data_IF_600697520760
#
_entry.id   IF_600697520760
#
_cell.length_a   1.000
_cell.length_b   1.000
_cell.length_c   1.000
_cell.angle_alpha   90.00
_cell.angle_beta   90.00
_cell.angle_gamma   90.00
#
_symmetry.space_group_name_H-M   'P 1'
#
loop_
_entity.id
_entity.type
_entity.pdbx_description
1 polymer ?
#
# COMPACT_ATOMS: atom_id res chain seq x y z
N UNK A 1 20.56 -14.59 -13.87
CA UNK A 1 20.21 -13.72 -12.21
C UNK A 1 19.06 -12.60 -12.34
N UNK A 2 18.21 -12.25 -11.51
CA UNK A 2 17.16 -11.81 -10.96
C UNK A 2 17.74 -10.20 -10.87
N UNK A 3 17.07 -8.84 -11.64
CA UNK A 3 17.46 -7.25 -11.28
C UNK A 3 16.29 -7.17 -10.89
N UNK A 4 16.11 -6.72 -9.56
CA UNK A 4 14.85 -5.73 -9.51
C UNK A 4 15.45 -4.29 -9.48
N UNK A 5 14.78 -3.37 -9.84
CA UNK A 5 15.15 -1.97 -9.83
C UNK A 5 13.71 -1.28 -8.85
N UNK A 6 14.40 -0.75 -7.93
CA UNK A 6 12.84 -0.10 -6.61
C UNK A 6 13.27 -1.02 -5.38
N UNK A 7 13.68 -1.09 -4.06
CA UNK A 7 13.55 -1.41 -3.01
C UNK A 7 12.03 -0.78 -2.11
N UNK A 8 11.01 -0.56 -2.98
CA UNK A 8 9.43 -0.32 -2.52
C UNK A 8 9.14 -1.72 -1.94
N UNK A 9 7.56 -1.26 -1.45
CA UNK A 9 6.52 -2.85 -0.87
C UNK A 9 6.97 -3.86 -1.88
N UNK A 10 6.89 -3.39 -3.17
CA UNK A 10 6.66 -4.17 -4.72
C UNK A 10 7.81 -5.27 -4.62
N UNK A 11 9.23 -4.45 -4.70
CA UNK A 11 10.19 -4.46 -4.99
C UNK A 11 10.90 -5.70 -3.90
N UNK A 12 10.79 -5.37 -2.87
CA UNK A 12 11.05 -6.14 -1.40
C UNK A 12 9.95 -7.35 -1.33
N UNK A 13 9.04 -7.15 -1.62
CA UNK A 13 8.05 -8.45 -1.71
C UNK A 13 8.73 -9.69 -2.64
N UNK A 14 8.17 -9.23 -4.31
CA UNK A 14 9.23 -10.12 -4.74
C UNK A 14 10.50 -10.62 -4.68
N UNK A 15 11.93 -9.77 -3.99
CA UNK A 15 12.32 -9.96 -3.95
C UNK A 15 12.67 -10.93 -2.71
N UNK A 16 11.68 -11.05 -1.78
CA UNK A 16 11.26 -12.25 -0.91
C UNK A 16 11.12 -12.97 -1.11
N UNK A 17 9.97 -13.63 -1.59
CA UNK A 17 9.14 -14.35 -2.43
C UNK A 17 10.21 -15.25 -3.14
N UNK A 18 10.89 -14.37 -4.30
CA UNK A 18 11.75 -14.89 -5.27
C UNK A 18 13.50 -16.05 -3.80
N UNK A 19 13.39 -15.22 -3.15
CA UNK A 19 14.48 -15.72 -2.36
C UNK A 19 13.80 -17.33 -1.13
N UNK A 20 12.66 -17.10 -1.59
CA UNK A 20 11.84 -18.77 -0.57
C UNK A 20 11.57 -19.27 -1.53
N UNK A 21 11.92 -19.14 -3.30
CA UNK A 21 11.75 -20.16 -4.10
C UNK A 21 12.87 -20.38 -4.92
N UNK A 22 14.40 -19.80 -4.05
CA UNK A 22 15.33 -20.58 -3.94
C UNK A 22 15.84 -19.54 -5.17
N UNK A 23 15.45 -18.60 -5.71
CA UNK A 23 15.79 -17.62 -6.59
C UNK A 23 16.61 -16.48 -6.27
N UNK A 24 18.02 -16.12 -6.97
CA UNK A 24 18.77 -15.05 -6.34
C UNK A 24 18.00 -14.13 -7.13
N UNK A 25 17.56 -12.89 -6.38
CA UNK A 25 17.60 -11.70 -6.84
C UNK A 25 17.96 -10.27 -6.13
N UNK A 26 18.99 -9.47 -6.87
CA UNK A 26 19.80 -8.24 -6.61
C UNK A 26 18.63 -7.40 -6.74
N UNK A 27 18.37 -6.60 -5.73
CA UNK A 27 17.36 -5.13 -5.47
C UNK A 27 18.48 -4.13 -6.00
N UNK A 28 18.20 -3.42 -6.59
CA UNK A 28 18.79 -1.89 -6.99
C UNK A 28 18.16 -0.71 -6.40
N UNK A 29 18.69 -0.40 -5.49
CA UNK A 29 17.96 1.00 -5.34
C UNK A 29 18.92 2.38 -4.82
N UNK A 30 18.09 3.94 -5.10
CA UNK A 30 19.40 4.71 -5.87
C UNK A 30 18.71 5.45 -4.43
N UNK A 31 18.41 4.97 -3.37
CA UNK A 31 18.52 5.86 -2.40
C UNK A 31 18.33 5.10 -0.87
N UNK A 32 17.78 5.46 0.26
CA UNK A 32 17.18 4.42 1.43
C UNK A 32 16.16 3.68 0.77
N UNK A 33 16.19 2.13 0.93
CA UNK A 33 15.17 1.92 0.73
C UNK A 33 14.10 1.92 1.77
N UNK A 34 12.81 2.07 0.65
CA UNK A 34 11.24 2.65 0.99
C UNK A 34 11.10 3.91 1.60
N UNK A 35 12.17 4.87 1.20
CA UNK A 35 12.30 6.47 1.26
C UNK A 35 11.23 7.22 0.37
N UNK A 36 10.61 6.23 -0.14
CA UNK A 36 9.97 6.88 -1.28
C UNK A 36 8.25 6.79 -1.05
N UNK A 37 7.74 6.56 -2.00
CA UNK A 37 6.19 5.89 -2.02
C UNK A 37 5.96 5.07 -0.60
N UNK A 38 6.72 4.65 -0.63
CA UNK A 38 6.34 3.29 1.03
C UNK A 38 7.17 3.91 2.25
N UNK A 39 7.40 5.19 2.07
CA UNK A 39 7.73 5.73 3.50
C UNK A 39 6.18 5.87 4.39
N UNK A 40 6.74 6.10 5.69
CA UNK A 40 5.77 6.02 6.83
C UNK A 40 5.48 5.10 8.05
N UNK A 41 4.84 5.65 8.45
CA UNK A 41 4.44 4.64 9.60
C UNK A 41 3.76 3.63 9.50
N UNK A 42 2.37 3.67 9.10
CA UNK A 42 1.31 3.12 8.97
C UNK A 42 0.51 3.16 7.93
N UNK A 43 -0.20 2.07 7.15
CA UNK A 43 -1.44 2.32 5.93
C UNK A 43 -2.52 1.03 6.58
N UNK A 44 -3.79 1.80 5.89
CA UNK A 44 -4.72 0.81 5.99
C UNK A 44 -4.89 -0.02 5.41
N UNK A 45 -4.78 -1.47 5.99
CA UNK A 45 -5.68 -2.60 5.65
C UNK A 45 -7.12 -3.07 5.96
N UNK A 46 -7.55 -3.23 4.78
CA UNK A 46 -9.03 -3.38 4.55
C UNK A 46 -9.11 -4.44 3.50
N UNK A 47 -10.80 -5.01 3.65
CA UNK A 47 -11.16 -5.72 2.55
C UNK A 47 -12.32 -5.21 2.41
N UNK A 48 -12.47 -4.13 2.65
CA UNK A 48 -13.77 -3.28 2.21
C UNK A 48 -13.16 -2.83 1.06
N UNK A 49 -13.42 -3.62 0.10
CA UNK A 49 -13.73 -2.37 -1.29
C UNK A 49 -14.87 -2.46 -2.32
N UNK A 50 -15.22 -2.01 -3.80
CA UNK A 50 -16.04 -1.93 -4.29
C UNK A 50 -16.32 -3.05 -5.56
N UNK A 51 -14.97 -3.78 -5.43
CA UNK A 51 -15.07 -4.98 -6.39
C UNK A 51 -14.85 -6.39 -5.56
N UNK A 52 -15.15 -7.18 -5.80
CA UNK A 52 -15.40 -8.58 -5.09
C UNK A 52 -13.82 -9.14 -5.71
N UNK A 53 -13.32 -9.20 -6.26
CA UNK A 53 -11.59 -9.28 -6.82
C UNK A 53 -11.02 -8.76 -5.89
N UNK A 54 -11.14 -7.47 -5.81
CA UNK A 54 -9.92 -6.57 -4.68
C UNK A 54 -10.11 -6.91 -3.27
N UNK A 55 -11.77 -7.78 -2.61
CA UNK A 55 -11.82 -7.99 -1.23
C UNK A 55 -11.53 -9.54 -1.01
N UNK A 56 -11.50 -10.33 -2.31
CA UNK A 56 -11.09 -11.93 -1.97
C UNK A 56 -9.28 -11.79 -1.88
N UNK A 57 -9.11 -10.65 -3.20
CA UNK A 57 -7.38 -10.59 -2.85
C UNK A 57 -6.67 -9.77 -1.46
N UNK A 58 -7.57 -9.10 -1.17
CA UNK A 58 -7.06 -8.53 0.55
C UNK A 58 -7.40 -9.39 1.53
N UNK A 59 -8.57 -10.91 1.72
CA UNK A 59 -8.57 -11.66 2.11
C UNK A 59 -7.46 -12.82 2.36
N UNK A 60 -6.96 -13.29 0.86
CA UNK A 60 -5.76 -13.71 0.47
C UNK A 60 -4.41 -12.89 1.31
N UNK A 61 -4.37 -11.46 0.82
CA UNK A 61 -3.16 -10.70 1.62
C UNK A 61 -3.03 -10.54 3.08
N UNK A 62 -3.74 -10.57 3.65
CA UNK A 62 -4.54 -10.31 5.29
C UNK A 62 -3.78 -12.17 5.66
N UNK A 63 -3.80 -13.22 5.17
CA UNK A 63 -3.21 -14.23 5.52
C UNK A 63 -1.67 -14.77 5.23
N UNK A 64 -1.11 -13.85 4.32
CA UNK A 64 0.33 -13.35 4.06
C UNK A 64 0.85 -12.25 4.85
N UNK A 65 -0.14 -11.44 4.98
CA UNK A 65 0.23 -10.57 6.26
C UNK A 65 1.02 -11.49 7.80
N UNK A 66 -0.26 -12.16 8.18
CA UNK A 66 -0.10 -13.06 9.16
C UNK A 66 1.24 -13.97 9.09
N UNK A 67 1.38 -14.83 7.77
CA UNK A 67 2.46 -15.91 7.72
C UNK A 67 4.16 -14.58 8.07
N UNK A 68 4.04 -13.66 7.22
CA UNK A 68 4.83 -12.10 7.21
C UNK A 68 5.17 -12.19 8.91
N UNK A 69 4.40 -11.91 9.53
CA UNK A 69 4.29 -11.79 11.00
C UNK A 69 5.17 -12.85 11.98
N UNK A 70 4.59 -13.77 11.95
CA UNK A 70 5.36 -15.05 12.07
C UNK A 70 6.91 -15.03 11.58
N UNK A 71 6.68 -15.12 10.35
CA UNK A 71 8.43 -15.44 10.02
C UNK A 71 9.06 -14.23 10.33
N UNK A 72 8.87 -13.14 10.58
CA UNK A 72 9.99 -12.05 10.48
C UNK A 72 9.79 -12.05 12.50
N UNK A 73 9.42 -12.70 13.01
CA UNK A 73 9.72 -12.05 14.48
C UNK A 73 9.24 -10.43 14.83
N UNK A 74 8.74 -9.55 13.79
CA UNK A 74 9.13 -8.48 14.10
C UNK A 74 7.37 -7.89 14.91
N UNK A 75 7.45 -8.87 15.72
CA UNK A 75 5.76 -8.79 16.16
C UNK A 75 4.62 -8.13 15.10
N UNK A 76 3.35 -7.54 16.12
CA UNK A 76 2.49 -7.40 14.99
C UNK A 76 2.66 -6.66 14.30
N UNK A 77 2.33 -7.20 12.55
CA UNK A 77 2.66 -6.12 11.50
C UNK A 77 0.91 -5.58 11.02
N UNK A 78 -0.51 -6.41 11.09
CA UNK A 78 -1.73 -5.42 10.97
C UNK A 78 -2.31 -5.92 12.65
N UNK A 79 -3.05 -4.55 12.62
CA UNK A 79 -3.72 -4.07 13.93
C UNK A 79 -5.04 -4.53 13.77
N UNK A 80 -5.36 -4.98 15.31
CA UNK A 80 -7.13 -5.73 14.99
C UNK A 80 -8.14 -4.02 15.48
N UNK A 81 -7.50 -3.06 14.72
CA UNK A 81 -8.78 -1.73 15.42
C UNK A 81 -9.90 -2.21 14.43
N UNK A 82 -9.68 -2.36 13.21
CA UNK A 82 -11.14 -2.58 12.87
C UNK A 82 -11.06 -1.24 11.26
N UNK A 83 -11.74 -1.69 10.29
CA UNK A 83 -12.05 -0.43 9.49
C UNK A 83 -13.54 -0.07 8.97
N UNK A 84 -13.48 1.37 8.96
CA UNK A 84 -15.22 1.72 8.46
C UNK A 84 -15.01 2.33 7.27
N UNK A 85 -15.90 2.12 6.42
CA UNK A 85 -16.33 2.64 5.27
C UNK A 85 -17.47 3.10 5.52
N UNK A 86 -17.58 4.54 5.50
CA UNK A 86 -18.85 5.33 5.59
C UNK A 86 -19.55 6.38 4.71
N UNK A 87 -20.46 6.26 4.56
CA UNK A 87 -21.19 7.13 3.28
C UNK A 87 -21.92 6.02 2.62
N UNK A 88 -22.01 6.45 1.34
CA UNK A 88 -22.32 5.30 0.04
C UNK A 88 -21.89 4.02 0.39
N UNK A 89 -22.46 3.29 0.99
CA UNK A 89 -21.56 1.73 0.87
C UNK A 89 -22.38 0.84 0.66
N UNK A 90 -23.21 0.67 -0.43
CA UNK A 90 -23.87 -0.38 -0.56
C UNK A 90 -23.11 -1.12 -2.46
N UNK A 91 -22.21 -0.58 -2.57
CA UNK A 91 -21.50 -1.52 -3.31
C UNK A 91 -20.55 -2.03 -2.90
N UNK A 92 -19.88 -1.66 -2.37
CA UNK A 92 -18.81 -2.17 -0.61
C UNK A 92 -19.39 -3.36 0.24
N UNK A 93 -20.40 -3.23 0.33
CA UNK A 93 -21.38 -4.43 1.02
C UNK A 93 -21.85 -5.31 0.28
N UNK A 94 -22.31 -5.23 -1.11
CA UNK A 94 -22.65 -5.99 -2.58
C UNK A 94 -21.29 -7.17 -2.67
N UNK A 95 -19.98 -6.27 -3.02
CA UNK A 95 -18.80 -6.72 -2.93
C UNK A 95 -18.26 -8.15 -1.95
N UNK A 96 -18.08 -7.49 -0.65
CA UNK A 96 -17.80 -8.54 0.63
C UNK A 96 -19.12 -9.06 0.46
N UNK A 97 -20.12 -9.21 0.23
CA UNK A 97 -21.15 -10.14 0.23
C UNK A 97 -20.79 -11.26 -0.66
N UNK A 98 -20.27 -10.81 -2.39
CA UNK A 98 -20.03 -11.82 -3.20
C UNK A 98 -18.51 -12.15 -2.59
N UNK A 99 -17.53 -11.51 -2.07
CA UNK A 99 -16.23 -12.37 -1.72
C UNK A 99 -16.48 -13.39 -0.53
N UNK A 100 -17.49 -13.17 -0.07
CA UNK A 100 -17.64 -14.25 1.22
C UNK A 100 -17.14 -13.54 2.79
N UNK A 101 -16.41 -12.09 2.50
CA UNK A 101 -16.39 -11.14 3.45
C UNK A 101 -17.33 -10.92 4.80
N UNK A 102 -16.72 -10.82 5.94
CA UNK A 102 -18.06 -10.58 7.05
C UNK A 102 -17.66 -9.46 7.40
N UNK A 103 -19.26 -8.67 7.31
CA UNK A 103 -18.79 -7.53 7.47
C UNK A 103 -20.55 -7.28 8.24
N UNK A 104 -20.37 -5.71 9.34
CA UNK A 104 -21.50 -5.13 9.55
C UNK A 104 -22.19 -3.85 9.27
N UNK A 105 -22.99 -3.76 8.98
CA UNK A 105 -23.48 -2.14 8.53
C UNK A 105 -23.91 -1.75 10.06
N UNK A 106 -23.36 -0.53 9.80
CA UNK A 106 -23.27 0.69 10.85
C UNK A 106 -24.39 1.60 10.89
N UNK A 107 -25.03 2.37 11.94
CA UNK A 107 -25.59 3.39 12.06
C UNK A 107 -24.68 4.60 12.63
N UNK A 108 -25.26 5.77 12.38
CA UNK A 108 -24.94 7.15 12.95
C UNK A 108 -23.61 6.82 13.99
N UNK A 109 -24.61 6.38 15.26
CA UNK A 109 -24.30 6.11 16.72
C UNK A 109 -23.11 4.78 17.05
N UNK A 110 -23.03 3.52 16.17
CA UNK A 110 -22.36 2.76 16.15
C UNK A 110 -21.01 3.02 15.39
N UNK A 111 -21.09 4.04 14.38
CA UNK A 111 -19.69 4.94 13.50
C UNK A 111 -19.02 5.62 14.92
N UNK A 112 -20.00 6.41 15.46
CA UNK A 112 -19.51 7.13 16.42
C UNK A 112 -18.50 6.24 17.43
N UNK A 113 -19.45 5.42 17.92
CA UNK A 113 -18.54 4.71 18.97
C UNK A 113 -17.20 4.22 18.93
N UNK A 114 -16.86 4.03 17.53
CA UNK A 114 -15.69 3.06 16.90
C UNK A 114 -14.50 4.27 16.44
N UNK A 115 -14.98 5.39 16.57
CA UNK A 115 -14.30 7.26 16.50
C UNK A 115 -15.08 7.83 16.99
N UNK A 116 -14.37 8.15 18.47
CA UNK A 116 -15.01 9.17 19.68
C UNK A 116 -14.50 10.31 19.21
N UNK A 117 -13.40 10.73 18.49
CA UNK A 117 -13.24 11.71 18.08
C UNK A 117 -13.91 12.88 16.89
N UNK A 118 -14.96 11.96 16.28
CA UNK A 118 -14.87 12.38 15.40
C UNK A 118 -16.60 12.92 15.30
N UNK A 119 -16.74 14.13 14.41
CA UNK A 119 -18.33 14.86 14.80
C UNK A 119 -18.91 13.96 13.43
N UNK A 120 -19.72 12.81 13.53
CA UNK A 120 -19.84 12.17 12.37
C UNK A 120 -20.77 12.06 11.62
N UNK A 121 -20.92 13.04 10.28
CA UNK A 121 -21.79 13.84 9.61
C UNK A 121 -22.65 11.85 9.05
N UNK A 122 -21.87 11.16 8.61
CA UNK A 122 -22.77 9.82 7.71
C UNK A 122 -23.49 9.31 8.94
N UNK A 123 -24.82 8.64 8.01
CA UNK A 123 -25.87 7.94 8.47
C UNK A 123 -25.65 6.64 8.43
N UNK A 124 -24.56 6.07 7.59
CA UNK A 124 -24.46 4.73 7.64
C UNK A 124 -23.26 4.06 7.66
N UNK A 125 -22.58 3.51 7.43
CA UNK A 125 -21.30 2.59 7.78
C UNK A 125 -21.58 1.45 7.28
N UNK A 126 -20.25 0.97 6.80
CA UNK A 126 -19.97 -0.30 7.22
C UNK A 126 -18.27 -0.82 8.62
N UNK A 127 -18.73 -1.87 8.65
CA UNK A 127 -17.77 -2.28 9.87
C UNK A 127 -16.91 -3.43 9.01
N UNK A 128 -15.37 -3.34 9.14
CA UNK A 128 -14.71 -4.73 8.70
C UNK A 128 -13.91 -5.20 9.62
N UNK A 129 -14.43 -6.09 10.05
CA UNK A 129 -13.96 -6.63 11.46
C UNK A 129 -12.33 -6.90 11.50
N UNK A 130 -11.81 -7.37 10.07
CA UNK A 130 -10.67 -8.17 9.64
C UNK A 130 -9.80 -6.95 9.16
N UNK A 131 -10.34 -5.28 8.63
CA UNK A 131 -9.84 -4.43 8.89
C UNK A 131 -8.87 -3.54 9.83
N UNK A 132 -7.82 -2.67 9.59
CA UNK A 132 -6.78 -2.26 10.65
C UNK A 132 -5.79 -1.40 10.26
N UNK A 133 -4.80 -1.04 10.80
CA UNK A 133 -3.51 -0.48 10.21
C UNK A 133 -2.55 -1.14 10.19
N UNK A 134 -2.03 -1.06 9.15
CA UNK A 134 -0.78 -2.06 8.94
C UNK A 134 0.67 -1.45 9.23
N UNK A 135 1.61 -1.71 10.43
CA UNK A 135 2.72 -1.21 10.91
C UNK A 135 3.92 -1.56 9.95
N UNK A 136 3.60 -0.76 8.78
CA UNK A 136 4.70 -0.80 7.61
C UNK A 136 6.18 -0.72 8.10
N UNK A 137 6.48 0.99 8.92
CA UNK A 137 7.82 0.66 8.82
C UNK A 137 8.71 -1.29 9.54
N UNK A 138 8.24 -1.82 10.57
CA UNK A 138 8.66 -3.05 10.81
C UNK A 138 8.41 -4.06 9.53
N UNK A 139 7.33 -4.66 8.61
CA UNK A 139 7.12 -4.97 7.58
C UNK A 139 8.42 -4.90 6.50
N UNK A 140 8.71 -3.50 6.00
CA UNK A 140 9.33 -3.00 5.06
C UNK A 140 11.27 -2.96 5.46
N UNK A 141 11.45 -2.65 6.60
CA UNK A 141 12.61 -2.87 7.47
C UNK A 141 12.86 -4.80 7.72
N UNK A 142 12.27 -5.56 7.62
CA UNK A 142 12.09 -6.89 7.84
C UNK A 142 12.22 -7.27 6.41
N UNK A 143 11.40 -7.36 5.42
CA UNK A 143 11.34 -7.20 3.75
C UNK A 143 13.27 -6.82 3.30
N UNK A 144 13.51 -5.60 3.82
CA UNK A 144 14.99 -5.06 3.49
C UNK A 144 15.68 -5.62 4.09
N UNK A 145 16.22 -6.48 5.44
CA UNK A 145 17.23 -6.85 5.98
C UNK A 145 17.48 -8.62 5.01
N UNK A 146 16.41 -9.03 4.80
CA UNK A 146 16.53 -10.22 4.07
C UNK A 146 16.48 -10.18 2.15
N UNK A 147 16.59 -9.08 1.94
CA UNK A 147 16.94 -8.65 0.31
C UNK A 147 18.66 -8.44 -0.08
N UNK A 148 18.93 -8.91 -1.04
CA UNK A 148 20.71 -8.20 -1.26
C UNK A 148 20.13 -7.09 -2.01
N UNK A 149 20.83 -6.23 -1.44
CA UNK A 149 20.12 -4.35 -1.99
C UNK A 149 22.15 -4.18 -2.57
N UNK A 150 21.98 -3.67 -3.61
CA UNK A 150 22.56 -2.58 -4.08
C UNK A 150 22.35 -1.21 -4.58
N UNK A 151 22.92 -0.30 -3.35
CA UNK A 151 22.84 0.92 -3.46
C UNK A 151 23.07 1.62 -5.15
N UNK A 152 22.72 1.95 -6.38
CA UNK A 152 22.65 2.71 -7.01
C UNK A 152 21.60 3.09 -7.66
N UNK A 153 21.73 4.41 -8.62
CA UNK A 153 21.21 5.16 -9.34
C UNK A 153 20.95 3.86 -10.68
N UNK A 154 19.42 3.40 -11.31
CA UNK A 154 19.31 2.94 -12.80
C UNK A 154 18.91 4.10 -13.98
N UNK A 155 19.70 3.98 -14.71
CA UNK A 155 20.26 5.07 -15.93
C UNK A 155 19.21 4.46 -16.41
N UNK A 156 18.85 3.30 -17.15
CA UNK A 156 18.28 2.69 -18.56
C UNK A 156 18.33 0.90 -18.29
N UNK A 157 17.18 0.29 -18.78
CA UNK A 157 16.85 -1.08 -19.05
C UNK A 157 16.84 -1.31 -20.07
N UNK A 158 17.52 -2.06 -21.03
CA UNK A 158 17.31 -2.35 -22.53
C UNK A 158 16.69 -4.00 -22.13
N UNK A 159 15.80 -4.09 -23.33
CA UNK A 159 14.74 -5.21 -23.74
C UNK A 159 15.47 -6.66 -23.47
N UNK A 160 16.75 -6.48 -23.51
CA UNK A 160 17.89 -8.04 -23.74
C UNK A 160 17.83 -7.82 -22.05
N UNK A 161 17.54 -7.69 -21.32
CA UNK A 161 18.42 -7.20 -19.74
C UNK A 161 19.11 -6.38 -19.61
N UNK A 162 19.85 -6.33 -20.25
CA UNK A 162 21.14 -4.95 -19.80
C UNK A 162 21.07 -3.91 -19.30
N UNK A 163 21.00 -3.52 -17.88
CA UNK A 163 20.71 -2.69 -16.85
C UNK A 163 21.70 -1.91 -16.73
N UNK A 164 22.55 -0.71 -16.74
CA UNK A 164 23.07 0.37 -17.01
C UNK A 164 22.75 1.05 -15.30
N UNK A 165 23.90 1.63 -14.55
CA UNK A 165 23.97 2.37 -13.30
C UNK A 165 25.20 3.49 -13.37
N UNK A 166 24.43 4.60 -12.40
CA UNK A 166 25.25 5.65 -12.63
C UNK A 166 26.40 5.52 -12.42
N UNK A 167 27.17 4.71 -11.65
CA UNK A 167 28.43 4.57 -11.52
C UNK A 167 29.12 3.64 -13.09
N UNK A 168 28.61 3.77 -14.01
CA UNK A 168 28.93 3.61 -14.94
C UNK A 168 28.86 1.77 -14.96
N UNK A 169 28.53 1.23 -13.92
CA UNK A 169 28.33 0.06 -13.84
C UNK A 169 27.22 -0.75 -14.94
N UNK A 170 27.77 -1.67 -15.61
CA UNK A 170 26.54 -2.56 -16.79
C UNK A 170 26.52 -4.05 -16.04
N UNK A 171 25.04 -4.12 -15.79
CA UNK A 171 24.56 -5.30 -15.36
C UNK A 171 23.87 -6.67 -16.38
N UNK A 172 23.84 -7.45 -16.63
CA UNK A 172 23.29 -8.47 -17.51
C UNK A 172 22.70 -9.41 -16.48
N UNK A 173 21.04 -9.08 -16.50
CA UNK A 173 20.33 -10.25 -16.25
C UNK A 173 19.61 -10.70 -16.63
N UNK A 174 19.22 -12.09 -16.39
CA UNK A 174 18.27 -12.62 -17.53
C UNK A 174 16.97 -12.32 -17.39
N UNK A 175 16.72 -11.62 -15.84
CA UNK A 175 15.02 -10.92 -16.16
C UNK A 175 15.46 -9.75 -15.37
N UNK A 176 14.59 -8.78 -15.47
CA UNK A 176 14.24 -7.13 -15.00
C UNK A 176 13.44 -7.15 -14.29
N UNK A 177 12.78 -6.88 -13.43
CA UNK A 177 11.69 -6.22 -12.53
C UNK A 177 11.82 -5.26 -12.61
N UNK A 178 11.22 -3.85 -12.66
CA UNK A 178 11.03 -2.61 -12.52
C UNK A 178 10.23 -2.33 -11.72
N UNK A 179 10.31 -1.76 -10.42
CA UNK A 179 9.46 -1.95 -9.42
C UNK A 179 9.89 0.24 -9.03
N UNK A 180 9.91 0.76 -9.74
CA UNK A 180 10.59 1.72 -9.21
C UNK A 180 9.44 2.86 -9.30
N UNK A 181 8.35 2.53 -8.59
CA UNK A 181 7.03 3.70 -8.40
C UNK A 181 6.83 4.80 -9.42
N UNK A 182 6.97 6.01 -9.47
CA UNK A 182 7.05 7.53 -9.77
C UNK A 182 8.23 7.05 -11.21
N UNK A 183 9.09 6.11 -11.00
CA UNK A 183 10.11 6.09 -12.05
C UNK A 183 9.76 4.99 -12.92
N UNK A 184 9.02 4.35 -12.68
CA UNK A 184 8.49 3.09 -13.56
C UNK A 184 8.17 3.53 -15.26
N UNK A 185 7.53 4.55 -15.63
CA UNK A 185 7.51 4.50 -16.71
C UNK A 185 8.41 5.35 -17.45
N UNK A 186 9.84 5.53 -16.67
CA UNK A 186 11.02 6.66 -17.41
C UNK A 186 11.31 5.14 -17.66
N UNK A 187 11.30 4.18 -16.98
CA UNK A 187 12.29 3.19 -17.03
C UNK A 187 12.15 2.24 -17.80
N UNK A 188 11.05 2.04 -17.96
CA UNK A 188 10.32 0.96 -18.73
C UNK A 188 9.05 1.28 -20.45
N UNK A 189 8.50 2.53 -20.09
CA UNK A 189 8.19 3.05 -21.32
C UNK A 189 6.34 3.07 -20.81
N UNK A 190 5.70 3.86 -21.49
CA UNK A 190 4.34 4.39 -21.07
C UNK A 190 3.57 3.54 -20.05
N UNK A 191 2.80 3.70 -19.25
CA UNK A 191 1.84 2.78 -18.75
C UNK A 191 0.61 2.97 -18.33
N UNK A 192 0.06 4.50 -18.86
CA UNK A 192 -1.11 4.84 -18.69
C UNK A 192 -1.44 5.26 -17.19
N UNK A 193 -0.56 5.62 -16.64
CA UNK A 193 -0.57 6.52 -15.27
C UNK A 193 0.13 7.87 -15.13
N UNK A 194 -0.87 9.05 -14.56
CA UNK A 194 -0.17 10.35 -14.02
C UNK A 194 -0.19 9.92 -12.26
N UNK A 195 0.81 10.50 -11.97
CA UNK A 195 0.73 11.30 -10.69
C UNK A 195 1.11 12.44 -9.91
N UNK A 196 -0.31 12.89 -9.11
CA UNK A 196 0.01 13.58 -8.60
C UNK A 196 0.47 13.40 -6.90
N UNK A 197 0.05 14.63 -5.99
CA UNK A 197 0.36 14.98 -5.18
C UNK A 197 -0.71 14.63 -4.22
N UNK A 198 -1.05 14.74 -2.91
CA UNK A 198 -2.21 14.90 -1.80
C UNK A 198 -1.62 15.42 -0.16
N UNK A 199 -1.96 15.81 0.11
CA UNK A 199 -1.78 16.26 1.65
C UNK A 199 -2.57 15.30 2.55
N UNK A 200 -1.41 14.67 3.84
CA UNK A 200 -2.07 13.81 4.66
C UNK A 200 -1.31 14.98 5.81
N UNK A 201 -2.11 15.06 6.98
CA UNK A 201 -2.43 15.46 8.02
C UNK A 201 -2.20 14.90 8.93
N UNK A 202 -1.42 14.51 10.19
CA UNK A 202 -1.01 14.41 11.15
C UNK A 202 -2.09 14.84 12.99
N UNK A 203 -2.76 14.58 13.04
CA UNK A 203 -3.22 15.44 14.46
C UNK A 203 -2.80 14.44 16.15
N UNK A 204 -3.42 14.88 17.10
CA UNK A 204 -2.77 14.45 17.95
C UNK A 204 -4.45 14.85 19.32
N UNK A 205 -4.65 13.39 19.94
CA UNK A 205 -5.59 13.40 20.67
C UNK A 205 -5.69 12.12 21.43
N UNK A 206 -6.31 11.79 22.55
CA UNK A 206 -5.81 10.56 23.48
C UNK A 206 -6.69 9.81 23.04
N UNK A 207 -8.30 9.80 22.70
CA UNK A 207 -9.07 9.26 21.52
C UNK A 207 -8.88 8.39 20.45
N UNK A 208 -7.90 8.69 20.21
CA UNK A 208 -7.59 8.49 19.09
C UNK A 208 -6.69 6.64 18.59
N UNK A 209 -6.35 6.71 20.06
CA UNK A 209 -5.85 5.38 20.06
C UNK A 209 -6.58 3.95 20.46
N UNK A 210 -6.58 3.39 19.34
CA UNK A 210 -7.08 1.92 19.33
C UNK A 210 -8.71 2.17 18.43
N UNK A 211 -8.83 3.26 17.59
CA UNK A 211 -10.10 3.61 16.65
C UNK A 211 -9.46 2.74 15.39
N UNK A 212 -11.29 2.66 15.01
CA UNK A 212 -10.96 2.15 13.73
C UNK A 212 -10.30 2.92 12.78
N UNK A 213 -10.01 2.20 11.55
CA UNK A 213 -9.11 3.01 10.34
C UNK A 213 -10.75 3.55 9.56
N UNK A 214 -10.46 4.14 9.01
CA UNK A 214 -11.79 4.83 8.37
C UNK A 214 -11.46 5.26 6.72
N UNK A 215 -12.46 5.37 5.28
CA UNK A 215 -12.55 5.56 4.33
C UNK A 215 -13.99 6.60 4.69
N UNK A 216 -13.87 7.56 4.35
CA UNK A 216 -15.55 8.56 3.80
C UNK A 216 -15.46 9.38 2.70
N UNK A 217 -16.13 9.81 2.25
CA UNK A 217 -16.40 10.69 1.03
C UNK A 217 -15.52 12.16 1.07
N UNK A 218 -15.21 12.55 2.32
CA UNK A 218 -13.88 13.80 2.70
C UNK A 218 -12.36 13.01 3.14
N UNK A 219 -12.65 12.10 2.97
CA UNK A 219 -10.87 11.60 2.95
C UNK A 219 -10.78 9.86 3.96
N UNK A 220 -9.67 9.72 4.46
CA UNK A 220 -8.90 8.83 5.10
C UNK A 220 -8.67 8.82 5.98
N UNK A 221 -8.41 8.05 6.81
CA UNK A 221 -8.10 7.87 8.57
C UNK A 221 -7.45 7.13 9.24
N UNK A 222 -6.17 6.68 9.81
CA UNK A 222 -5.91 5.91 10.62
C UNK A 222 -5.14 5.83 11.46
N UNK A 223 -5.28 5.28 12.82
CA UNK A 223 -4.69 5.37 13.86
C UNK A 223 -2.77 4.85 13.46
N UNK A 224 -2.06 5.94 14.25
CA UNK A 224 -0.47 5.74 14.21
C UNK A 224 0.29 4.91 15.72
N UNK A 225 0.16 3.95 15.57
CA UNK A 225 -0.17 2.72 16.45
C UNK A 225 -0.44 2.60 17.79
N UNK A 226 0.19 3.27 18.95
CA UNK A 226 -0.44 3.31 20.13
C UNK A 226 0.18 5.11 20.76
N UNK A 227 -0.15 5.76 20.15
CA UNK A 227 0.92 7.01 19.78
C UNK A 227 -0.31 8.46 20.32
N UNK A 228 -1.87 8.21 20.45
CA UNK A 228 -2.77 8.80 20.38
C UNK A 228 -2.84 9.86 19.12
N UNK A 229 -1.72 9.61 18.30
CA UNK A 229 -1.91 10.35 16.49
C UNK A 229 -2.86 9.38 15.65
N UNK A 230 -3.60 10.25 14.96
CA UNK A 230 -4.75 10.04 14.18
C UNK A 230 -3.85 10.85 12.73
N UNK A 231 -4.03 9.97 11.59
CA UNK A 231 -3.20 10.28 10.68
C UNK A 231 -4.96 10.74 9.37
N UNK A 232 -5.18 11.95 9.26
CA UNK A 232 -6.02 11.80 7.88
C UNK A 232 -5.82 12.93 6.26
N UNK A 233 -5.62 11.35 5.39
CA UNK A 233 -5.68 12.19 4.14
C UNK A 233 -6.80 12.56 3.37
N UNK A 234 -6.72 13.45 2.21
CA UNK A 234 -7.73 14.13 1.67
C UNK A 234 -7.25 14.55 -0.14
N UNK A 235 -7.66 14.07 -0.95
CA UNK A 235 -7.05 14.40 -2.48
C UNK A 235 -7.18 16.11 -2.67
N UNK A 236 -8.01 16.50 -1.97
CA UNK A 236 -8.12 18.17 -1.37
C UNK A 236 -8.07 18.87 -0.61
N UNK A 237 -7.15 19.53 0.32
CA UNK A 237 -7.21 19.43 1.63
C UNK A 237 -8.26 21.10 1.52
N UNK A 238 -9.30 20.04 2.34
CA UNK A 238 -10.06 21.13 3.21
C UNK A 238 -9.92 21.37 4.72
N UNK A 239 -9.10 22.34 4.96
CA UNK A 239 -9.20 22.47 6.53
C UNK A 239 -10.10 22.73 7.18
N UNK A 240 -11.36 23.78 6.94
CA UNK A 240 -12.83 23.97 7.23
C UNK A 240 -13.17 22.65 7.49
N UNK A 241 -13.69 21.46 6.55
CA UNK A 241 -14.10 20.54 6.89
C UNK A 241 -13.56 19.34 7.46
N UNK A 242 -12.05 19.31 7.62
CA UNK A 242 -11.21 18.48 8.92
C UNK A 242 -11.12 19.41 10.31
N UNK A 243 -11.41 20.48 10.29
CA UNK A 243 -12.02 20.84 12.18
C UNK A 243 -13.79 20.84 11.93
N UNK A 244 -13.85 20.46 11.06
CA UNK A 244 -15.86 20.06 11.24
C UNK A 244 -15.62 18.47 12.02
N UNK A 245 -14.37 18.06 11.24
CA UNK A 245 -14.73 16.43 11.59
C UNK A 245 -13.95 15.94 12.84
N UNK A 246 -13.42 16.28 13.55
CA UNK A 246 -12.00 16.18 14.44
C UNK A 246 -11.89 17.60 14.95
N UNK A 247 -13.00 17.94 15.76
CA UNK A 247 -13.10 19.10 16.69
C UNK A 247 -12.21 19.25 18.07
N UNK A 248 -11.52 17.84 18.27
CA UNK A 248 -11.21 17.90 19.51
C UNK A 248 -9.51 17.24 19.47
N UNK A 249 -9.17 17.17 18.11
CA UNK A 249 -7.99 17.17 17.51
C UNK A 249 -6.95 18.04 17.29
N UNK A 250 -5.80 18.29 17.79
CA UNK A 250 -4.88 19.54 17.62
C UNK A 250 -3.87 18.80 16.06
N UNK A 251 -3.60 19.63 15.10
CA UNK A 251 -2.72 19.61 14.08
C UNK A 251 -1.51 19.13 14.86
N UNK A 252 -0.12 18.28 14.45
CA UNK A 252 0.72 18.30 14.66
C UNK A 252 1.62 17.90 13.67
N UNK A 253 1.24 18.00 12.40
CA UNK A 253 2.03 17.67 11.25
C UNK A 253 1.39 17.43 10.29
N UNK A 254 2.47 17.46 9.09
CA UNK A 254 2.06 17.13 7.54
C UNK A 254 2.72 16.55 6.53
N UNK A 255 2.44 16.23 5.76
CA UNK A 255 3.31 15.08 4.82
C UNK A 255 2.96 15.35 3.46
N UNK A 256 3.27 15.51 2.15
CA UNK A 256 2.68 15.56 0.77
C UNK A 256 3.04 13.81 0.57
N UNK A 257 1.93 13.24 0.20
CA UNK A 257 1.88 11.45 -0.40
C UNK A 257 1.69 11.62 -1.94
N UNK A 258 2.24 10.63 -2.74
CA UNK A 258 2.06 10.52 -4.20
C UNK A 258 0.46 9.81 -4.03
N UNK A 259 -0.47 10.43 -5.22
CA UNK A 259 -1.54 9.96 -5.93
C UNK A 259 -1.16 9.19 -7.13
N UNK A 260 -2.14 8.27 -7.45
CA UNK A 260 -1.88 7.96 -8.83
C UNK A 260 -3.48 8.42 -9.68
N UNK A 261 -3.54 8.41 -11.36
CA UNK A 261 -4.61 8.57 -11.91
C UNK A 261 -4.61 7.82 -12.99
N UNK A 262 -4.83 6.59 -13.15
CA UNK A 262 -4.70 5.83 -14.20
C UNK A 262 -5.81 5.30 -14.95
N UNK A 263 -6.79 4.55 -15.74
CA UNK A 263 -8.12 3.85 -16.20
C UNK A 263 -8.07 2.55 -15.64
N UNK A 264 -7.03 1.84 -15.46
CA UNK A 264 -7.29 0.38 -14.46
C UNK A 264 -7.43 0.71 -13.57
N UNK A 265 -7.24 1.94 -12.27
CA UNK A 265 -8.06 2.08 -11.34
C UNK A 265 -9.40 1.64 -11.00
N UNK A 266 -9.40 1.31 -9.67
CA UNK A 266 -10.98 1.28 -9.51
C UNK A 266 -11.25 2.63 -9.19
N UNK A 267 -12.74 2.55 -8.52
CA UNK A 267 -13.38 3.97 -7.77
C UNK A 267 -12.62 4.45 -7.06
N UNK A 268 -11.93 3.36 -5.88
CA UNK A 268 -10.88 3.40 -4.70
C UNK A 268 -9.71 3.55 -4.96
N UNK A 269 -9.23 3.89 -6.36
CA UNK A 269 -8.04 4.37 -6.37
C UNK A 269 -6.89 3.37 -6.05
N UNK A 270 -7.64 2.00 -5.99
CA UNK A 270 -6.25 0.30 -6.14
C UNK A 270 -6.55 -0.07 -7.45
N UNK A 271 -5.00 -0.59 -7.25
CA UNK A 271 -4.90 -1.30 -9.06
C UNK A 271 -3.53 -1.13 -9.32
N UNK A 272 -3.43 -2.04 -10.51
CA UNK A 272 -1.62 -1.83 -10.77
C UNK A 272 -1.88 -2.23 -12.36
N UNK A 273 -0.74 -1.64 -12.91
CA UNK A 273 -0.29 -2.27 -14.39
C UNK A 273 0.74 -3.28 -14.28
N UNK A 274 0.69 -3.97 -14.93
CA UNK A 274 1.89 -5.40 -15.01
C UNK A 274 2.43 -5.59 -16.51
N UNK A 275 3.30 -5.34 -17.13
CA UNK A 275 3.67 -4.87 -18.67
C UNK A 275 4.98 -5.89 -19.06
N UNK A 276 5.04 -6.65 -20.13
CA UNK A 276 6.53 -7.32 -20.40
C UNK A 276 6.96 -6.73 -21.51
N UNK A 277 8.44 -6.63 -21.94
CA UNK A 277 8.72 -6.04 -22.99
C UNK A 277 9.75 -6.86 -23.00
N UNK A 278 10.05 -7.84 -23.91
CA UNK A 278 11.38 -8.90 -23.71
C UNK A 278 11.82 -9.70 -22.43
N UNK A 279 13.14 -9.76 -22.17
CA UNK A 279 13.48 -9.74 -20.74
C UNK A 279 12.79 -9.05 -19.60
N UNK A 280 11.95 -7.89 -20.13
CA UNK A 280 11.86 -6.83 -18.79
C UNK A 280 10.85 -6.65 -18.39
N UNK A 281 9.72 -7.06 -17.05
CA UNK A 281 8.81 -6.65 -16.43
C UNK A 281 8.41 -5.26 -15.80
N UNK A 282 7.89 -4.32 -16.41
CA UNK A 282 7.23 -3.09 -15.58
C UNK A 282 6.08 -3.30 -14.75
N UNK A 283 6.24 -3.05 -13.78
CA UNK A 283 5.09 -2.41 -12.57
C UNK A 283 4.98 -1.32 -12.22
N UNK A 284 3.85 -1.10 -11.79
CA UNK A 284 3.32 0.30 -11.64
C UNK A 284 1.84 0.15 -10.49
N UNK A 285 1.41 0.77 -9.91
CA UNK A 285 0.52 0.46 -9.00
C UNK A 285 -0.28 2.03 -7.64
N UNK A 286 -1.57 1.82 -7.30
CA UNK A 286 -1.67 2.34 -6.41
C UNK A 286 -2.45 1.81 -5.25
N UNK A 287 -1.99 2.45 -3.78
CA UNK A 287 -2.81 1.34 -2.94
C UNK A 287 -2.08 0.29 -2.31
N UNK A 288 -0.60 0.11 -2.99
CA UNK A 288 -0.61 -1.20 -3.18
C UNK A 288 0.30 -1.84 -1.87
N UNK A 289 0.00 -1.25 -0.80
CA UNK A 289 0.73 -1.63 0.82
C UNK A 289 0.25 -2.68 0.99
N UNK A 290 -0.98 -2.85 1.31
CA UNK A 290 -2.03 -3.66 1.79
C UNK A 290 -2.29 -5.22 0.92
N UNK A 291 -1.80 -5.30 -0.16
CA UNK A 291 -1.42 -6.23 -0.60
C UNK A 291 -0.02 -6.57 -1.20
N UNK A 292 0.56 -6.16 -0.47
CA UNK A 292 2.00 -6.64 -0.08
C UNK A 292 2.60 -8.19 -0.41
N UNK A 293 1.75 -8.86 0.14
CA UNK A 293 2.30 -10.74 0.30
C UNK A 293 1.99 -11.37 -1.09
N UNK A 294 0.65 -10.76 -1.46
CA UNK A 294 0.23 -11.38 -2.29
C UNK A 294 0.79 -10.41 -3.97
N UNK A 295 1.00 -8.91 -3.68
CA UNK A 295 1.88 -8.55 -4.85
C UNK A 295 3.57 -9.45 -5.39
N UNK A 296 3.75 -9.59 -3.69
CA UNK A 296 5.27 -10.28 -3.99
C UNK A 296 5.27 -12.11 -4.59
N UNK A 297 4.38 -12.49 -4.65
CA UNK A 297 3.83 -14.08 -4.96
C UNK A 297 3.60 -13.55 -6.50
N UNK A 298 2.71 -12.92 -7.26
CA UNK A 298 2.21 -12.30 -8.43
C UNK A 298 3.52 -11.82 -9.06
N UNK A 299 4.35 -11.22 -8.72
CA UNK A 299 5.30 -10.73 -9.54
C UNK A 299 6.90 -11.86 -9.82
N UNK A 300 6.69 -12.51 -8.53
CA UNK A 300 7.48 -13.67 -8.67
C UNK A 300 7.10 -14.93 -9.43
N UNK A 301 5.68 -14.59 -9.90
CA UNK A 301 4.87 -15.91 -10.80
C UNK A 301 5.67 -15.27 -12.02
N UNK A 302 5.24 -14.03 -12.58
CA UNK A 302 4.88 -13.09 -13.63
C UNK A 302 6.55 -13.43 -14.05
N UNK A 303 7.75 -13.04 -13.39
CA UNK A 303 9.10 -12.67 -13.40
C UNK A 303 9.77 -14.88 -13.54
N UNK A 304 9.53 -15.26 -13.12
CA UNK A 304 9.54 -16.87 -13.67
C UNK A 304 9.10 -17.45 -14.78
N UNK A 305 7.43 -16.95 -15.04
CA UNK A 305 6.61 -17.72 -16.27
C UNK A 305 7.50 -17.60 -17.30
N UNK A 306 8.14 -16.04 -17.71
CA UNK A 306 9.06 -16.20 -18.47
C UNK A 306 9.61 -17.50 -19.35
N UNK A 307 9.02 -18.14 -20.00
CA UNK A 307 9.47 -19.20 -20.67
C UNK A 307 9.27 -18.95 -22.33
#
# INVERSE_FOLDING_TARGET
MIVIVGAGISGLAAAYTLSRRGEHALVIERGEPFAEQSVGLARIFRIAHQRPELCRLALHAREGWRRWESEFGAGRLLGSEGFISAGAVDAVAAAMREAGAEFRRLDRGEIAAHLPFVDVPWETGIFDPLGGSLRIRRALTALAQRADIRRADVLSVADDGAVALGDGTQLRAERVLICAGVQTPALFGPLDIEFGSHTRFTYQGADATGAACLSAPEGYGLPIGSTGRWAFGQDVADPATVRRLFPTLTPVGQVDCVTARAPWLDAGGDGWALRRRGRVTGFVGANLMKFGPVLGELLADFVLDAG
#
